data_IF_831246445186
#
_entry.id   IF_831246445186
#
_cell.length_a   1.000
_cell.length_b   1.000
_cell.length_c   1.000
_cell.angle_alpha   90.00
_cell.angle_beta   90.00
_cell.angle_gamma   90.00
#
_symmetry.space_group_name_H-M   'P 1'
#
loop_
_entity.id
_entity.type
_entity.pdbx_description
1 polymer ?
#
# COMPACT_ATOMS: atom_id res chain seq x y z
N UNK A 1 -2.97 -25.90 7.34
CA UNK A 1 -2.93 -24.79 6.69
C UNK A 1 -2.80 -25.08 5.44
N UNK A 2 -1.94 -26.10 4.61
CA UNK A 2 -1.80 -25.88 3.02
C UNK A 2 -3.32 -26.55 2.14
N UNK A 3 -3.93 -27.45 3.23
CA UNK A 3 -5.23 -27.63 2.75
C UNK A 3 -6.59 -27.19 2.36
N UNK A 4 -6.35 -25.89 2.96
CA UNK A 4 -7.17 -24.99 2.95
C UNK A 4 -6.70 -23.97 1.91
N UNK A 5 -5.57 -23.47 1.53
CA UNK A 5 -5.13 -23.11 0.47
C UNK A 5 -5.56 -23.72 -1.00
N UNK A 6 -5.15 -25.17 -1.07
CA UNK A 6 -5.59 -25.63 -2.40
C UNK A 6 -6.85 -26.00 -2.78
N UNK A 7 -7.65 -25.98 -1.56
CA UNK A 7 -9.13 -26.53 -1.70
C UNK A 7 -9.88 -25.04 -2.61
N UNK A 8 -9.31 -23.61 -1.99
CA UNK A 8 -10.04 -22.45 -2.36
C UNK A 8 -9.04 -22.26 -4.17
N UNK A 9 -8.19 -22.65 -3.93
CA UNK A 9 -7.31 -22.20 -5.25
C UNK A 9 -7.97 -23.19 -6.08
N UNK A 10 -8.65 -24.71 -5.89
CA UNK A 10 -9.05 -25.74 -6.75
C UNK A 10 -10.69 -25.10 -6.92
N UNK A 11 -11.55 -24.48 -6.26
CA UNK A 11 -12.91 -23.40 -6.26
C UNK A 11 -12.07 -22.69 -6.85
N UNK A 12 -11.53 -21.50 -6.91
CA UNK A 12 -10.96 -20.71 -7.69
C UNK A 12 -10.70 -21.02 -9.71
N UNK A 13 -10.22 -21.97 -9.60
CA UNK A 13 -9.61 -22.37 -11.28
C UNK A 13 -10.56 -23.26 -11.60
N UNK A 14 -10.94 -24.24 -11.05
CA UNK A 14 -12.32 -25.25 -11.70
C UNK A 14 -13.84 -24.83 -12.47
N UNK A 15 -13.70 -24.96 -13.23
CA UNK A 15 -15.03 -24.81 -14.33
C UNK A 15 -16.34 -25.28 -13.33
N UNK A 16 -17.08 -24.70 -14.10
CA UNK A 16 -19.06 -25.13 -13.22
C UNK A 16 -18.59 -26.02 -13.58
N UNK A 17 -19.37 -27.45 -12.42
CA UNK A 17 -19.39 -28.86 -12.11
C UNK A 17 -19.52 -29.03 -10.93
N UNK A 18 -20.42 -30.64 -10.98
CA UNK A 18 -20.02 -30.84 -9.77
C UNK A 18 -19.25 -31.21 -8.83
N UNK A 19 -18.21 -31.21 -9.23
CA UNK A 19 -16.78 -30.91 -8.15
C UNK A 19 -16.94 -29.63 -7.54
N UNK A 20 -17.02 -28.77 -8.51
CA UNK A 20 -17.16 -27.77 -8.03
C UNK A 20 -18.00 -27.63 -6.93
N UNK A 21 -19.06 -27.96 -7.07
CA UNK A 21 -20.29 -27.63 -6.32
C UNK A 21 -19.91 -28.27 -4.82
N UNK A 22 -19.20 -29.65 -5.05
CA UNK A 22 -18.73 -30.54 -3.56
C UNK A 22 -17.90 -30.11 -2.59
N UNK A 23 -16.96 -29.06 -3.74
CA UNK A 23 -15.75 -28.21 -3.01
C UNK A 23 -16.18 -27.20 -2.33
N UNK A 24 -17.18 -26.54 -2.94
CA UNK A 24 -17.57 -25.12 -2.22
C UNK A 24 -18.66 -25.62 -1.00
N UNK A 25 -19.09 -27.22 -0.49
CA UNK A 25 -20.03 -27.75 0.43
C UNK A 25 -18.84 -28.06 1.16
N UNK A 26 -17.75 -28.36 0.85
CA UNK A 26 -16.27 -28.97 1.81
C UNK A 26 -16.16 -27.63 2.32
N UNK A 27 -15.98 -26.49 1.82
CA UNK A 27 -15.35 -25.07 2.21
C UNK A 27 -16.83 -24.58 3.47
N UNK A 28 -17.76 -24.61 2.76
CA UNK A 28 -19.17 -24.17 3.85
C UNK A 28 -18.71 -24.94 5.42
N UNK A 29 -19.07 -26.46 5.14
CA UNK A 29 -18.47 -26.68 6.21
C UNK A 29 -17.41 -26.78 7.07
N UNK A 30 -16.40 -25.75 6.52
CA UNK A 30 -15.18 -25.95 6.88
C UNK A 30 -15.24 -24.78 7.83
N UNK A 31 -16.23 -23.85 7.20
CA UNK A 31 -16.56 -22.39 8.23
C UNK A 31 -17.25 -22.57 9.61
N UNK A 32 -18.11 -23.64 8.90
CA UNK A 32 -19.44 -24.07 10.00
C UNK A 32 -18.83 -25.01 11.22
N UNK A 33 -17.43 -25.59 10.87
CA UNK A 33 -17.14 -26.43 11.98
C UNK A 33 -16.11 -25.68 12.90
N UNK A 34 -15.95 -23.87 12.89
CA UNK A 34 -14.75 -23.14 13.26
C UNK A 34 -13.44 -23.37 13.04
N UNK A 35 -13.27 -24.17 11.70
CA UNK A 35 -12.23 -24.70 11.68
C UNK A 35 -11.06 -23.54 11.28
N UNK A 36 -11.67 -22.10 11.09
CA UNK A 36 -10.40 -21.47 10.45
C UNK A 36 -10.16 -20.66 11.77
N UNK A 37 -10.51 -20.71 13.20
CA UNK A 37 -9.86 -20.51 14.15
C UNK A 37 -8.63 -21.78 14.78
N UNK A 38 -9.15 -22.71 14.06
CA UNK A 38 -7.75 -24.01 14.18
C UNK A 38 -7.12 -23.35 13.41
N UNK A 39 -6.62 -22.89 12.27
CA UNK A 39 -5.78 -22.75 11.25
C UNK A 39 -5.35 -21.68 11.48
N UNK A 40 -5.84 -20.31 11.96
CA UNK A 40 -4.93 -19.22 12.50
C UNK A 40 -4.36 -19.50 14.13
N UNK A 41 -4.79 -20.29 14.90
CA UNK A 41 -4.38 -20.51 15.96
C UNK A 41 -2.71 -21.58 15.27
N UNK A 42 -2.70 -22.36 14.71
CA UNK A 42 -1.90 -23.31 14.77
C UNK A 42 -0.62 -21.91 13.60
N UNK A 43 -0.89 -21.07 13.40
CA UNK A 43 -0.31 -19.82 13.34
C UNK A 43 0.24 -19.28 13.90
N UNK A 44 -0.51 -18.55 14.89
CA UNK A 44 -0.13 -18.20 16.45
C UNK A 44 0.89 -18.86 17.20
N UNK A 45 0.81 -20.12 17.02
CA UNK A 45 1.51 -21.19 18.14
C UNK A 45 2.70 -21.85 17.35
N UNK A 46 3.38 -21.19 16.07
CA UNK A 46 4.15 -21.68 15.59
C UNK A 46 5.20 -20.33 15.62
N UNK A 47 5.25 -19.99 16.57
CA UNK A 47 6.39 -18.50 16.42
C UNK A 47 7.94 -18.46 16.12
N UNK A 48 8.59 -19.79 16.42
CA UNK A 48 9.53 -20.33 15.56
C UNK A 48 9.67 -21.46 14.16
N UNK A 49 10.19 -20.63 13.42
CA UNK A 49 11.12 -21.39 11.92
C UNK A 49 10.15 -21.68 11.26
N UNK A 50 9.07 -22.30 11.75
CA UNK A 50 8.64 -23.65 10.28
C UNK A 50 8.23 -22.74 9.15
N UNK A 51 7.56 -22.00 9.25
CA UNK A 51 6.26 -21.42 8.59
C UNK A 51 6.93 -19.68 7.35
N UNK A 52 6.57 -20.05 6.03
CA UNK A 52 7.17 -18.94 4.92
C UNK A 52 6.52 -17.98 5.30
N UNK A 53 7.44 -16.38 5.86
CA UNK A 53 6.48 -15.49 5.58
C UNK A 53 5.56 -14.98 4.58
N UNK A 54 5.82 -15.82 3.13
CA UNK A 54 5.03 -15.63 2.11
C UNK A 54 3.62 -16.50 2.55
N UNK A 55 4.09 -17.46 3.02
CA UNK A 55 2.80 -18.91 3.20
C UNK A 55 1.89 -17.95 4.23
N UNK A 56 2.15 -17.09 5.06
CA UNK A 56 1.61 -16.60 5.96
C UNK A 56 0.99 -15.20 5.51
N UNK A 57 1.36 -14.34 4.68
CA UNK A 57 0.67 -13.29 3.55
C UNK A 57 -0.13 -13.79 3.08
N UNK A 58 -0.17 -15.21 1.93
CA UNK A 58 -0.93 -15.70 0.81
C UNK A 58 -2.14 -16.27 2.21
N UNK A 59 -2.21 -16.87 3.10
CA UNK A 59 -3.40 -17.33 4.06
C UNK A 59 -4.07 -16.16 3.71
N UNK A 60 -3.55 -15.50 4.64
CA UNK A 60 -3.88 -14.08 5.25
C UNK A 60 -4.85 -13.38 4.16
N UNK A 61 -4.46 -13.62 3.03
CA UNK A 61 -4.85 -12.84 1.98
C UNK A 61 -6.15 -13.21 1.42
N UNK A 62 -6.01 -14.69 1.33
CA UNK A 62 -7.13 -15.67 1.07
C UNK A 62 -8.45 -15.89 2.01
N UNK A 63 -7.71 -15.73 3.22
CA UNK A 63 -8.72 -15.53 4.80
C UNK A 63 -9.84 -14.34 3.91
N UNK A 64 -9.17 -13.18 4.09
CA UNK A 64 -9.76 -11.79 4.08
C UNK A 64 -10.61 -11.69 2.82
N UNK A 65 -9.72 -11.76 1.90
CA UNK A 65 -10.51 -11.95 0.17
C UNK A 65 -11.53 -12.71 -0.06
N UNK A 66 -11.50 -13.92 1.34
CA UNK A 66 -12.81 -15.30 0.81
C UNK A 66 -14.13 -14.71 -0.06
N UNK A 67 -14.77 -13.73 0.94
CA UNK A 67 -15.88 -13.07 0.18
C UNK A 67 -16.24 -12.77 -1.32
N UNK A 68 -15.16 -11.85 -1.54
CA UNK A 68 -15.08 -11.48 -2.84
C UNK A 68 -14.19 -12.66 -4.12
N UNK A 69 -13.22 -13.67 -3.44
CA UNK A 69 -12.94 -14.59 -4.48
C UNK A 69 -14.38 -15.76 -4.42
N UNK A 70 -15.58 -15.48 -3.91
CA UNK A 70 -16.65 -16.91 -3.97
C UNK A 70 -17.89 -15.86 -4.28
N UNK A 71 -17.77 -15.17 -4.62
CA UNK A 71 -18.74 -13.85 -4.54
C UNK A 71 -18.60 -13.46 -6.21
N UNK A 72 -17.42 -13.81 -6.66
CA UNK A 72 -16.93 -13.52 -8.15
C UNK A 72 -16.94 -14.82 -8.86
N UNK A 73 -17.00 -15.93 -8.09
CA UNK A 73 -16.57 -17.04 -8.75
C UNK A 73 -18.42 -17.77 -8.67
N UNK A 74 -19.36 -17.57 -7.38
CA UNK A 74 -20.47 -18.27 -7.35
C UNK A 74 -21.82 -17.08 -8.36
N UNK A 75 -21.53 -16.26 -8.02
CA UNK A 75 -21.83 -15.04 -8.52
C UNK A 75 -23.50 -15.60 -7.78
N UNK A 76 -24.30 -15.43 -8.97
CA UNK A 76 -26.07 -16.13 -8.01
C UNK A 76 -26.28 -17.35 -7.20
N UNK A 77 -25.46 -18.06 -7.71
CA UNK A 77 -25.59 -19.44 -6.80
C UNK A 77 -24.77 -19.43 -5.74
N UNK A 78 -24.27 -17.98 -5.35
CA UNK A 78 -23.22 -17.93 -3.35
C UNK A 78 -24.00 -18.37 -2.46
N UNK A 79 -23.37 -18.55 -1.47
CA UNK A 79 -23.79 -19.38 -0.79
C UNK A 79 -24.04 -18.21 0.66
N UNK A 80 -24.95 -18.21 1.14
CA UNK A 80 -25.06 -17.05 2.78
C UNK A 80 -24.04 -16.83 3.72
N UNK A 81 -23.10 -18.16 3.68
CA UNK A 81 -22.21 -18.19 4.59
C UNK A 81 -21.08 -16.98 3.79
N UNK A 82 -21.12 -16.72 2.45
CA UNK A 82 -19.80 -16.53 1.88
C UNK A 82 -19.75 -15.12 1.45
N UNK A 83 -21.13 -14.48 1.67
CA UNK A 83 -21.19 -12.67 1.59
C UNK A 83 -20.90 -11.73 3.10
N UNK A 84 -20.33 -11.20 2.29
CA UNK A 84 -19.49 -10.12 3.40
C UNK A 84 -20.19 -10.32 4.81
N UNK A 85 -21.45 -10.07 4.54
CA UNK A 85 -22.42 -9.44 6.17
C UNK A 85 -22.87 -10.50 6.58
N UNK A 86 -22.14 -11.91 6.23
CA UNK A 86 -22.16 -13.30 7.59
C UNK A 86 -21.20 -13.68 7.55
N UNK A 87 -20.01 -13.16 6.94
CA UNK A 87 -18.61 -13.62 6.99
C UNK A 87 -17.98 -13.16 7.67
N UNK A 88 -17.75 -11.96 7.53
CA UNK A 88 -16.97 -11.23 8.81
C UNK A 88 -17.49 -10.85 9.99
N UNK A 89 -18.55 -11.03 10.62
CA UNK A 89 -18.85 -11.18 11.77
C UNK A 89 -18.55 -13.06 12.33
N UNK A 90 -18.75 -13.95 11.04
CA UNK A 90 -18.29 -15.18 11.48
C UNK A 90 -16.97 -15.31 11.44
N UNK A 91 -15.92 -14.45 11.03
CA UNK A 91 -14.42 -14.60 10.86
C UNK A 91 -14.16 -13.46 12.44
N UNK A 92 -15.01 -12.74 13.11
CA UNK A 92 -15.27 -12.19 14.50
C UNK A 92 -15.16 -13.23 15.22
N UNK A 93 -16.11 -14.11 15.36
CA UNK A 93 -16.10 -15.00 16.06
C UNK A 93 -15.00 -16.34 16.45
N UNK A 94 -14.40 -16.03 15.03
CA UNK A 94 -13.18 -17.47 14.91
C UNK A 94 -12.11 -16.93 15.52
N UNK A 95 -11.94 -15.28 15.43
CA UNK A 95 -11.08 -14.56 16.55
C UNK A 95 -11.01 -14.58 17.58
N UNK A 96 -12.13 -14.48 18.42
CA UNK A 96 -12.46 -14.73 19.42
C UNK A 96 -11.97 -16.28 19.97
N UNK A 97 -12.10 -16.72 19.70
CA UNK A 97 -11.91 -18.22 19.85
C UNK A 97 -10.55 -18.58 19.51
N UNK A 98 -9.33 -17.83 18.93
CA UNK A 98 -8.33 -17.84 18.47
C UNK A 98 -7.48 -17.05 20.15
N UNK A 99 -8.45 -15.68 20.13
CA UNK A 99 -7.73 -15.41 21.47
C UNK A 99 -8.33 -16.01 23.19
N UNK A 100 -9.32 -16.79 22.94
CA UNK A 100 -9.59 -17.65 24.06
C UNK A 100 -8.37 -18.38 24.20
N UNK A 101 -7.77 -19.45 23.29
CA UNK A 101 -6.74 -19.91 23.25
C UNK A 101 -5.78 -19.14 23.62
N UNK A 102 -5.48 -18.36 23.18
CA UNK A 102 -3.72 -17.40 23.14
C UNK A 102 -4.31 -17.18 24.94
N UNK A 103 -5.02 -16.82 25.37
CA UNK A 103 -5.36 -16.61 26.79
C UNK A 103 -4.99 -18.32 27.59
N UNK A 104 -5.50 -19.50 27.05
CA UNK A 104 -5.19 -20.28 27.93
C UNK A 104 -4.26 -21.05 27.93
N UNK A 105 -3.21 -21.04 26.57
CA UNK A 105 -1.56 -20.67 26.20
C UNK A 105 -0.76 -19.67 27.22
N UNK A 106 -0.92 -18.70 27.37
CA UNK A 106 -0.22 -17.63 28.09
C UNK A 106 -0.42 -17.81 29.88
N UNK A 107 -1.55 -18.16 30.22
CA UNK A 107 -1.70 -18.85 31.69
C UNK A 107 -1.11 -19.93 31.93
N UNK A 108 -0.99 -21.18 30.94
CA UNK A 108 -0.27 -21.99 30.90
C UNK A 108 1.35 -21.97 31.16
N UNK A 109 1.87 -20.67 30.32
CA UNK A 109 2.88 -20.42 30.97
C UNK A 109 3.69 -20.97 29.12
N UNK A 110 3.17 -20.79 27.75
CA UNK A 110 3.22 -21.33 26.52
C UNK A 110 3.19 -20.37 26.03
N UNK A 111 4.51 -20.36 25.20
CA UNK A 111 4.49 -19.29 24.28
C UNK A 111 4.07 -19.47 22.72
N UNK A 112 3.37 -18.04 22.11
CA UNK A 112 2.73 -17.65 21.40
C UNK A 112 2.37 -16.12 20.93
N UNK A 113 1.80 -16.18 19.32
CA UNK A 113 1.47 -14.93 18.96
C UNK A 113 0.18 -14.48 19.08
N UNK A 114 0.15 -13.09 19.33
CA UNK A 114 -1.67 -13.00 18.66
C UNK A 114 -0.66 -11.89 17.48
N UNK A 115 -0.10 -11.47 17.20
CA UNK A 115 0.83 -11.08 15.72
C UNK A 115 -0.38 -11.57 14.72
N UNK A 116 -0.53 -12.50 13.81
CA UNK A 116 -1.38 -12.65 13.04
C UNK A 116 -2.75 -12.63 13.13
N UNK A 117 -3.12 -12.88 14.21
CA UNK A 117 -4.80 -12.12 14.29
C UNK A 117 -5.09 -10.52 14.72
N UNK A 118 -3.92 -10.09 14.77
CA UNK A 118 -3.79 -8.60 14.57
C UNK A 118 -3.44 -8.30 13.08
N UNK A 119 -3.27 -8.81 12.19
CA UNK A 119 -2.91 -8.63 10.86
C UNK A 119 -3.98 -8.96 10.47
N UNK A 120 -4.85 -9.92 10.80
CA UNK A 120 -6.35 -10.33 9.95
C UNK A 120 -7.39 -8.83 10.18
N UNK A 121 -7.32 -9.02 11.38
CA UNK A 121 -8.13 -7.28 11.80
C UNK A 121 -7.54 -6.71 11.34
N UNK A 122 -6.49 -5.66 11.27
CA UNK A 122 -6.56 -4.61 10.48
C UNK A 122 -6.09 -4.81 8.82
N UNK A 123 -6.58 -5.87 8.21
CA UNK A 123 -6.61 -5.82 6.91
C UNK A 123 -8.15 -6.39 6.54
N UNK A 124 -9.06 -7.10 7.56
CA UNK A 124 -10.30 -6.48 7.47
C UNK A 124 -11.08 -4.96 7.47
N UNK A 125 -10.15 -4.48 8.40
CA UNK A 125 -10.33 -2.99 8.11
C UNK A 125 -10.09 -1.97 7.15
N UNK A 126 -8.95 -2.33 6.80
CA UNK A 126 -8.65 -2.09 5.03
C UNK A 126 -9.46 -2.35 4.41
N UNK A 127 -10.32 -3.44 4.49
CA UNK A 127 -11.27 -3.89 3.04
C UNK A 127 -12.41 -3.32 3.35
N UNK A 128 -12.64 -2.22 4.34
CA UNK A 128 -14.10 -1.28 4.69
C UNK A 128 -15.09 -2.30 5.30
N UNK A 129 -14.52 -3.02 5.99
CA UNK A 129 -15.41 -4.11 7.18
C UNK A 129 -15.44 -3.89 8.16
N UNK A 130 -15.37 -3.42 8.56
CA UNK A 130 -14.31 -3.13 9.82
C UNK A 130 -15.61 -2.95 11.19
N UNK A 131 -17.46 -2.06 10.09
CA UNK A 131 -18.41 -2.49 11.13
C UNK A 131 -19.19 -3.90 11.48
N UNK A 132 -18.82 -4.69 10.35
CA UNK A 132 -19.09 -5.99 10.66
C UNK A 132 -18.53 -6.79 11.43
N UNK A 133 -17.02 -6.98 11.26
CA UNK A 133 -15.82 -7.92 12.35
C UNK A 133 -16.15 -6.94 13.70
N UNK A 134 -15.96 -5.73 14.02
CA UNK A 134 -16.11 -5.21 15.23
C UNK A 134 -17.30 -4.80 16.19
N UNK A 135 -18.46 -5.03 15.01
CA UNK A 135 -19.74 -5.73 15.91
C UNK A 135 -19.76 -6.98 17.09
N UNK A 136 -18.81 -7.60 16.37
CA UNK A 136 -18.85 -8.69 16.83
C UNK A 136 -17.13 -8.56 18.37
N UNK A 137 -16.39 -8.19 17.87
CA UNK A 137 -15.38 -8.28 18.28
C UNK A 137 -15.53 -7.54 19.99
N UNK A 138 -16.01 -6.25 19.63
CA UNK A 138 -15.98 -5.10 20.92
C UNK A 138 -16.87 -5.56 21.86
N UNK A 139 -17.99 -6.18 21.95
CA UNK A 139 -19.11 -6.44 23.19
C UNK A 139 -17.96 -7.48 23.95
N UNK A 140 -17.95 -8.65 23.53
CA UNK A 140 -16.46 -9.97 23.68
C UNK A 140 -15.28 -9.11 24.65
N UNK A 141 -14.52 -8.73 23.83
CA UNK A 141 -13.53 -8.11 24.53
C UNK A 141 -13.55 -7.14 25.17
N UNK A 142 -14.60 -6.12 25.84
CA UNK A 142 -15.06 -5.20 26.75
C UNK A 142 -15.38 -6.57 27.95
N UNK A 143 -16.23 -7.04 27.62
CA UNK A 143 -16.96 -7.97 29.13
C UNK A 143 -15.33 -8.93 29.30
N UNK A 144 -14.54 -9.34 28.72
CA UNK A 144 -13.68 -10.24 28.99
C UNK A 144 -12.62 -8.98 29.43
N UNK A 145 -12.22 -8.12 29.34
CA UNK A 145 -10.96 -7.17 29.76
C UNK A 145 -11.51 -6.17 30.95
N UNK A 146 -12.79 -6.36 31.37
CA UNK A 146 -13.01 -5.73 32.90
C UNK A 146 -12.47 -6.80 34.13
N UNK A 147 -12.20 -8.00 33.88
CA UNK A 147 -11.99 -8.87 35.08
C UNK A 147 -10.78 -9.67 35.06
N UNK A 148 -10.22 -9.49 33.66
CA UNK A 148 -8.66 -10.31 32.87
C UNK A 148 -7.67 -9.39 32.77
N UNK A 149 -6.70 -9.13 33.56
CA UNK A 149 -5.72 -8.63 33.01
C UNK A 149 -4.61 -9.43 32.14
N UNK A 150 -4.97 -10.45 31.50
CA UNK A 150 -4.21 -11.15 30.47
C UNK A 150 -5.17 -10.95 29.14
N UNK A 151 -5.95 -11.12 29.05
CA UNK A 151 -7.28 -10.04 28.46
C UNK A 151 -6.64 -8.94 27.92
N UNK A 152 -6.61 -7.98 29.14
CA UNK A 152 -6.17 -6.61 28.92
C UNK A 152 -4.55 -6.46 27.61
N UNK A 153 -3.71 -7.38 28.21
CA UNK A 153 -3.09 -7.35 27.73
C UNK A 153 -2.99 -8.15 25.66
N UNK A 154 -3.56 -9.44 25.88
CA UNK A 154 -3.88 -9.31 24.80
C UNK A 154 -5.07 -8.30 23.69
N UNK A 155 -5.82 -7.69 24.15
CA UNK A 155 -6.86 -6.80 23.59
C UNK A 155 -5.50 -5.70 23.06
N UNK A 156 -4.57 -4.98 24.31
CA UNK A 156 -3.51 -3.98 23.99
C UNK A 156 -2.67 -4.53 22.60
N UNK A 157 -2.33 -5.74 22.49
CA UNK A 157 -1.42 -6.22 21.61
C UNK A 157 -1.65 -6.44 20.09
N UNK A 158 -3.47 -6.76 20.25
CA UNK A 158 -3.85 -6.90 18.86
C UNK A 158 -4.68 -5.33 18.59
N UNK A 159 -4.77 -4.74 19.40
CA UNK A 159 -5.02 -3.11 18.16
C UNK A 159 -3.39 -2.41 18.25
N UNK A 160 -2.62 -2.42 19.22
CA UNK A 160 -1.15 -2.16 18.92
C UNK A 160 -0.78 -2.02 17.47
N UNK A 161 -0.98 -3.55 17.08
CA UNK A 161 -0.09 -3.87 15.71
C UNK A 161 -1.14 -3.71 14.25
N UNK A 162 -2.48 -2.65 14.84
CA UNK A 162 -3.31 -2.23 12.76
C UNK A 162 -2.89 -1.49 13.04
N UNK A 163 -2.07 -0.42 13.35
CA UNK A 163 -1.49 0.57 12.84
C UNK A 163 -0.15 0.65 12.68
N UNK A 164 0.39 -0.40 12.52
CA UNK A 164 1.44 -0.84 11.53
C UNK A 164 1.31 -0.92 9.87
N UNK A 165 -0.18 -1.29 9.45
CA UNK A 165 -0.57 -1.57 8.23
C UNK A 165 -0.79 0.09 7.32
N UNK A 166 -1.24 0.78 8.24
CA UNK A 166 -1.32 2.42 7.90
C UNK A 166 -0.62 2.63 7.25
N UNK A 167 1.03 2.44 8.29
CA UNK A 167 2.33 3.09 8.13
C UNK A 167 2.60 2.44 6.62
N UNK A 168 2.18 1.27 6.53
CA UNK A 168 2.75 0.27 4.97
C UNK A 168 2.87 1.07 3.64
N UNK A 169 1.27 1.69 4.15
CA UNK A 169 0.64 2.23 3.13
C UNK A 169 1.51 3.62 2.64
N UNK A 170 1.40 4.75 3.79
CA UNK A 170 2.20 6.01 4.21
C UNK A 170 3.99 5.95 3.51
N UNK A 171 4.24 4.45 3.44
CA UNK A 171 5.94 4.56 3.23
C UNK A 171 5.98 4.07 1.59
N UNK A 172 4.65 3.23 1.09
CA UNK A 172 4.71 2.76 0.16
C UNK A 172 4.37 4.54 -0.87
N UNK A 173 3.24 5.30 -0.23
CA UNK A 173 3.09 6.57 -1.11
C UNK A 173 4.03 7.20 -1.24
N UNK A 174 5.25 7.12 0.39
CA UNK A 174 6.01 7.90 0.08
C UNK A 174 7.12 7.63 -0.87
N UNK A 175 7.42 6.52 -1.40
CA UNK A 175 8.36 5.64 -2.37
C UNK A 175 7.99 5.82 -3.27
N UNK A 176 6.66 5.58 -3.83
CA UNK A 176 5.98 5.70 -5.45
C UNK A 176 6.00 7.07 -5.33
N UNK A 177 5.96 8.32 -4.62
CA UNK A 177 5.86 9.78 -5.21
C UNK A 177 7.29 10.09 -5.47
N UNK A 178 8.79 9.47 -4.42
CA UNK A 178 10.02 9.27 -5.11
C UNK A 178 10.30 8.79 -5.93
N UNK A 179 9.65 7.96 -6.66
CA UNK A 179 9.70 7.07 -8.03
C UNK A 179 8.99 7.87 -9.01
N UNK A 180 8.43 8.68 -9.21
CA UNK A 180 7.77 9.37 -10.10
C UNK A 180 8.11 10.45 -10.20
N UNK A 181 9.09 11.08 -9.07
CA UNK A 181 9.93 12.57 -9.06
C UNK A 181 11.31 12.04 -9.54
N UNK A 182 11.53 11.15 -9.52
CA UNK A 182 13.10 10.86 -10.20
C UNK A 182 12.83 11.03 -11.64
N UNK A 183 13.84 11.55 -12.39
CA UNK A 183 14.27 11.99 -14.07
C UNK A 183 14.63 10.55 -14.03
N UNK A 184 13.72 9.77 -15.64
CA UNK A 184 14.40 8.59 -15.78
C UNK A 184 15.77 8.46 -16.37
N UNK A 185 16.48 7.62 -15.19
CA UNK A 185 17.96 7.01 -15.96
C UNK A 185 17.94 6.72 -16.98
N UNK A 186 18.77 7.10 -18.10
CA UNK A 186 18.94 6.86 -19.42
C UNK A 186 19.08 5.49 -19.39
N UNK A 187 18.40 4.25 -20.09
CA UNK A 187 18.29 3.41 -20.29
C UNK A 187 19.83 3.35 -21.75
N UNK A 188 20.86 2.80 -21.25
CA UNK A 188 22.73 3.08 -22.17
C UNK A 188 21.58 2.73 -23.58
N UNK A 189 21.26 3.33 -24.23
CA UNK A 189 21.25 2.82 -26.47
C UNK A 189 22.23 2.11 -26.27
N UNK A 190 22.28 1.03 -26.77
CA UNK A 190 23.70 -0.17 -27.08
C UNK A 190 23.44 0.13 -28.65
N UNK A 191 24.30 0.65 -29.38
CA UNK A 191 24.71 0.67 -29.96
C UNK A 191 24.50 -0.75 -30.91
N UNK A 192 23.41 -0.87 -31.77
CA UNK A 192 23.02 -2.07 -33.01
C UNK A 192 23.16 -1.59 -33.89
N UNK A 193 24.15 -1.56 -34.72
CA UNK A 193 24.67 -1.37 -36.04
C UNK A 193 24.05 -2.54 -37.03
N UNK A 194 23.52 -2.19 -38.44
CA UNK A 194 23.16 -2.88 -39.45
C UNK A 194 21.78 -3.53 -39.73
N UNK A 195 21.40 -3.96 -41.04
CA UNK A 195 21.38 -3.09 -42.56
C UNK A 195 20.20 -3.71 -43.07
N UNK A 196 19.87 -2.71 -44.14
CA UNK A 196 18.60 -3.09 -44.92
C UNK A 196 18.53 -2.51 -46.38
N UNK A 197 19.08 -3.17 -47.81
CA UNK A 197 18.55 -3.66 -48.66
C UNK A 197 18.23 -2.68 -50.24
N UNK A 198 18.81 -3.25 -50.75
CA UNK A 198 19.28 -2.41 -52.17
C UNK A 198 17.88 -2.86 -53.35
N UNK A 199 16.91 -1.03 -53.60
CA UNK A 199 16.73 -1.17 -54.67
C UNK A 199 17.52 -0.55 -55.97
N UNK A 200 17.53 -1.50 -57.27
CA UNK A 200 18.40 -1.08 -58.26
C UNK A 200 17.37 -0.47 -59.56
N UNK A 201 17.92 0.94 -59.92
CA UNK A 201 17.38 1.35 -61.34
C UNK A 201 18.55 2.39 -61.62
N UNK A 202 19.11 2.03 -63.05
CA UNK A 202 20.38 2.74 -63.66
C UNK A 202 19.73 3.97 -64.17
N UNK A 203 21.21 4.23 -64.50
CA UNK A 203 21.73 5.44 -65.15
C UNK A 203 20.55 6.42 -65.59
N UNK A 204 21.19 8.34 -64.90
CA UNK A 204 21.64 9.20 -66.12
C UNK A 204 21.85 10.42 -65.29
N UNK A 205 23.38 10.92 -65.61
CA UNK A 205 23.19 12.15 -65.28
C UNK A 205 23.55 12.83 -63.60
N UNK A 206 24.66 12.80 -63.22
CA UNK A 206 25.17 13.89 -62.14
C UNK A 206 24.29 15.27 -61.90
N UNK A 207 23.98 15.73 -60.82
CA UNK A 207 24.33 17.29 -60.52
C UNK A 207 25.33 17.42 -59.66
N UNK A 208 26.54 17.72 -60.48
CA UNK A 208 28.06 18.24 -59.62
C UNK A 208 27.56 19.65 -59.47
N UNK A 209 26.43 20.40 -59.14
CA UNK A 209 26.36 21.34 -58.46
C UNK A 209 26.00 22.03 -57.26
N UNK A 210 25.89 20.52 -56.46
CA UNK A 210 25.80 20.39 -55.00
C UNK A 210 27.09 21.22 -54.34
N UNK A 211 27.94 20.49 -54.89
CA UNK A 211 29.22 20.41 -54.09
C UNK A 211 29.68 21.78 -54.80
N UNK A 212 29.78 22.10 -55.65
CA UNK A 212 30.30 23.53 -56.13
C UNK A 212 30.00 24.66 -55.25
N UNK A 213 28.15 24.49 -54.99
CA UNK A 213 27.60 25.46 -54.51
C UNK A 213 28.39 25.30 -52.68
N UNK A 214 28.35 24.00 -52.00
CA UNK A 214 28.71 23.31 -50.82
C UNK A 214 30.31 24.53 -50.80
N UNK A 215 31.29 24.05 -51.65
CA UNK A 215 32.55 24.63 -51.83
C UNK A 215 32.59 26.56 -51.46
N UNK A 216 31.77 26.87 -52.18
CA UNK A 216 31.50 28.61 -52.43
C UNK A 216 30.79 29.28 -51.63
N UNK A 217 30.08 28.23 -50.55
CA UNK A 217 29.52 28.03 -49.34
C UNK A 217 30.94 28.71 -48.02
N UNK A 218 31.98 27.30 -48.27
CA UNK A 218 32.77 27.27 -47.11
C UNK A 218 33.97 28.30 -47.46
N UNK A 219 34.01 28.53 -48.80
CA UNK A 219 35.28 29.54 -48.95
C UNK A 219 34.84 31.48 -48.83
N UNK A 220 33.54 31.12 -48.41
CA UNK A 220 32.82 32.93 -48.40
C UNK A 220 32.21 32.77 -46.80
N UNK A 221 32.39 32.03 -45.88
CA UNK A 221 31.43 31.77 -44.92
C UNK A 221 32.68 32.04 -43.66
N UNK A 222 32.94 32.32 -42.63
CA UNK A 222 34.10 32.72 -41.70
C UNK A 222 33.45 31.95 -40.28
N UNK A 223 33.41 30.91 -40.48
CA UNK A 223 32.51 30.08 -39.31
C UNK A 223 33.00 30.34 -37.57
N UNK A 224 32.55 31.19 -36.70
CA UNK A 224 32.71 30.83 -35.58
C UNK A 224 32.63 29.53 -34.92
N UNK A 225 33.48 29.10 -34.15
CA UNK A 225 32.76 28.08 -33.92
C UNK A 225 32.43 28.04 -32.34
N UNK A 226 30.84 27.76 -32.05
CA UNK A 226 29.79 27.82 -31.18
C UNK A 226 30.67 27.13 -30.28
N UNK A 227 31.06 26.75 -29.27
CA UNK A 227 32.01 25.57 -28.36
C UNK A 227 30.80 24.99 -28.15
N UNK A 228 30.43 23.59 -28.14
CA UNK A 228 29.39 22.57 -27.97
C UNK A 228 28.53 23.47 -27.17
N UNK A 229 27.00 23.99 -27.73
CA UNK A 229 26.37 24.06 -27.04
C UNK A 229 25.72 22.70 -26.16
N UNK A 230 25.96 23.07 -25.06
CA UNK A 230 24.91 21.72 -24.45
C UNK A 230 23.50 22.21 -24.81
N UNK A 231 22.43 21.04 -25.59
CA UNK A 231 21.81 20.71 -25.61
C UNK A 231 21.13 21.05 -24.50
N UNK A 232 20.42 21.78 -24.38
CA UNK A 232 19.23 21.86 -23.10
C UNK A 232 19.08 21.07 -22.87
N UNK A 233 19.35 20.21 -21.90
CA UNK A 233 18.99 18.75 -21.40
C UNK A 233 16.97 18.98 -20.89
N UNK A 234 16.47 18.42 -21.98
CA UNK A 234 15.01 18.81 -21.67
C UNK A 234 14.53 17.79 -20.65
N UNK A 235 14.98 18.34 -19.28
CA UNK A 235 14.75 16.78 -17.87
C UNK A 235 13.14 16.85 -18.20
N UNK A 236 13.43 15.11 -17.86
CA UNK A 236 12.22 14.43 -17.91
C UNK A 236 11.26 15.24 -16.48
N UNK A 237 10.15 15.33 -17.31
CA UNK A 237 9.14 16.39 -16.50
C UNK A 237 8.90 15.29 -15.60
N UNK A 238 8.91 15.88 -14.17
CA UNK A 238 8.35 15.45 -12.91
C UNK A 238 7.15 14.77 -12.99
N UNK A 239 6.97 13.48 -12.61
CA UNK A 239 5.59 12.40 -13.33
C UNK A 239 4.56 12.71 -12.20
N UNK A 240 5.59 13.06 -10.84
CA UNK A 240 4.88 13.21 -9.08
C UNK A 240 3.45 14.61 -9.69
N UNK A 241 4.53 15.55 -10.02
CA UNK A 241 3.74 16.60 -9.91
C UNK A 241 2.60 17.16 -10.58
N UNK A 242 1.79 16.79 -11.53
CA UNK A 242 -0.02 16.63 -11.75
C UNK A 242 -0.87 15.49 -11.08
N UNK A 243 -0.12 14.66 -10.13
CA UNK A 243 -0.74 13.91 -9.05
C UNK A 243 -0.78 14.42 -7.89
N UNK A 244 0.23 15.61 -7.28
CA UNK A 244 0.58 15.59 -6.53
C UNK A 244 -0.43 15.83 -5.60
N UNK A 245 -1.55 16.64 -5.59
CA UNK A 245 -2.44 17.28 -5.45
C UNK A 245 -3.63 16.06 -5.05
N UNK A 246 -3.99 15.32 -5.59
CA UNK A 246 -4.68 13.97 -5.43
C UNK A 246 -4.53 13.42 -4.36
N UNK A 247 -3.26 13.28 -3.94
CA UNK A 247 -2.25 12.05 -2.63
C UNK A 247 -2.81 13.25 -1.69
N UNK A 248 -1.77 14.50 -1.31
CA UNK A 248 -1.95 15.54 -0.64
C UNK A 248 -3.00 15.75 0.32
N UNK A 249 -4.09 16.58 -0.29
CA UNK A 249 -4.79 17.08 -0.14
C UNK A 249 -5.93 16.35 1.42
N UNK A 250 -6.17 14.96 0.24
CA UNK A 250 -7.21 14.42 1.01
C UNK A 250 -6.51 13.37 1.60
N UNK A 251 -5.54 12.86 2.47
CA UNK A 251 -4.70 12.98 3.42
C UNK A 251 -4.07 14.06 4.69
N UNK A 252 -4.47 15.21 4.08
CA UNK A 252 -4.63 16.48 5.22
C UNK A 252 -5.55 17.09 5.67
N UNK A 253 -6.83 16.25 5.07
CA UNK A 253 -8.42 16.13 5.12
C UNK A 253 -8.90 15.75 6.54
N UNK A 254 -9.75 16.32 7.42
CA UNK A 254 -10.38 15.65 8.83
C UNK A 254 -9.55 15.36 9.27
N UNK A 255 -7.74 15.76 9.56
CA UNK A 255 -7.17 14.75 10.62
C UNK A 255 -7.70 15.01 12.13
N UNK A 256 -7.88 16.28 12.38
CA UNK A 256 -8.97 16.68 13.45
C UNK A 256 -10.09 15.73 14.11
N UNK A 257 -10.87 15.14 13.35
CA UNK A 257 -11.86 14.39 13.48
C UNK A 257 -11.69 13.28 14.16
N UNK A 258 -11.95 12.90 15.06
CA UNK A 258 -11.71 11.48 16.41
C UNK A 258 -12.98 10.72 15.89
N UNK A 259 -12.26 9.90 15.13
CA UNK A 259 -13.08 8.40 14.88
C UNK A 259 -12.88 7.33 15.95
N UNK A 260 -13.97 6.87 16.58
CA UNK A 260 -14.21 5.77 17.55
C UNK A 260 -13.13 5.21 17.88
N UNK A 261 -12.48 4.44 17.06
CA UNK A 261 -11.21 4.10 17.26
C UNK A 261 -9.61 4.75 16.61
N UNK A 262 -9.83 5.78 16.42
CA UNK A 262 -8.83 6.51 15.66
C UNK A 262 -8.61 8.10 16.18
N UNK A 263 -7.60 8.55 16.78
CA UNK A 263 -7.43 9.94 17.29
C UNK A 263 -6.20 10.26 17.16
N UNK A 264 -5.97 10.82 15.96
CA UNK A 264 -5.01 11.57 15.47
C UNK A 264 -4.20 12.43 16.54
N UNK A 265 -5.01 13.33 16.99
CA UNK A 265 -4.74 14.70 18.22
C UNK A 265 -4.39 13.78 19.48
N UNK A 266 -5.41 12.99 19.74
CA UNK A 266 -5.18 12.19 21.13
C UNK A 266 -3.94 11.33 21.25
N UNK A 267 -5.04 10.05 21.10
CA UNK A 267 -3.29 8.83 21.69
C UNK A 267 -2.25 8.45 20.75
N UNK A 268 -3.17 8.27 19.32
CA UNK A 268 -2.25 7.91 18.23
C UNK A 268 -0.77 8.91 17.67
N UNK A 269 -0.04 9.81 18.58
CA UNK A 269 0.67 10.52 18.09
C UNK A 269 1.67 9.75 16.96
N UNK A 270 2.14 8.73 16.66
CA UNK A 270 2.81 7.68 16.24
C UNK A 270 2.33 7.80 14.68
N UNK A 271 1.24 7.62 14.69
CA UNK A 271 -0.08 7.34 13.26
C UNK A 271 0.49 8.94 12.76
N UNK A 272 0.09 9.80 14.00
CA UNK A 272 0.51 11.39 13.30
C UNK A 272 1.56 11.91 12.88
N UNK A 273 2.77 11.89 13.28
CA UNK A 273 3.90 11.61 13.12
C UNK A 273 4.50 11.08 11.37
N UNK A 274 3.91 9.96 11.59
CA UNK A 274 3.89 9.54 10.23
C UNK A 274 3.58 10.30 8.97
N UNK A 275 2.20 10.56 9.24
CA UNK A 275 1.65 11.33 8.27
C UNK A 275 2.17 12.74 8.13
N UNK A 276 2.48 13.15 9.56
CA UNK A 276 3.08 15.06 8.75
C UNK A 276 4.42 14.61 8.31
N UNK A 277 5.05 13.48 8.30
CA UNK A 277 6.90 12.85 7.75
C UNK A 277 6.13 12.61 5.85
N UNK A 278 5.22 12.13 6.09
CA UNK A 278 4.87 11.78 4.81
C UNK A 278 4.20 12.92 4.01
N UNK A 279 3.63 13.55 4.62
CA UNK A 279 3.09 15.05 3.41
C UNK A 279 4.57 15.75 3.48
N UNK A 280 5.36 15.74 4.70
CA UNK A 280 6.79 16.37 4.16
C UNK A 280 7.42 16.24 2.96
N UNK A 281 7.52 14.63 2.89
CA UNK A 281 7.70 14.31 1.96
C UNK A 281 7.32 14.31 0.12
N UNK A 282 5.77 14.68 0.44
CA UNK A 282 5.19 14.51 -0.91
C UNK A 282 5.47 16.18 -1.19
N UNK A 283 5.33 17.13 -0.39
CA UNK A 283 5.42 18.49 -0.43
C UNK A 283 6.86 18.81 -1.39
N UNK A 284 8.15 17.92 -1.07
CA UNK A 284 9.35 17.97 -0.97
C UNK A 284 9.81 16.95 -2.80
N UNK A 285 8.75 16.24 -2.98
CA UNK A 285 8.49 15.57 -4.12
C UNK A 285 7.29 16.19 -5.31
N UNK A 286 6.28 17.32 -5.12
CA UNK A 286 5.80 18.11 -5.64
C UNK A 286 6.88 19.52 -5.97
N UNK A 287 8.03 19.41 -6.19
CA UNK A 287 8.95 20.67 -6.62
C UNK A 287 8.74 21.07 -8.26
N UNK A 288 8.31 22.30 -7.99
CA UNK A 288 8.47 23.16 -9.67
C UNK A 288 6.55 22.52 -10.64
N UNK A 289 5.55 21.73 -9.44
CA UNK A 289 4.71 21.87 -9.60
C UNK A 289 3.80 22.89 -9.40
N UNK A 290 2.70 23.26 -10.24
CA UNK A 290 1.56 24.38 -10.31
C UNK A 290 1.16 24.19 -8.92
N UNK A 291 0.75 23.50 -8.42
CA UNK A 291 -0.21 23.27 -7.10
C UNK A 291 0.76 23.52 -5.66
N UNK A 292 2.10 23.61 -5.89
CA UNK A 292 2.61 23.65 -4.79
C UNK A 292 2.56 25.03 -3.71
N UNK A 293 2.33 25.79 -3.98
CA UNK A 293 1.76 26.75 -3.71
C UNK A 293 0.31 27.05 -2.88
N UNK A 294 -0.21 26.54 -3.21
CA UNK A 294 -1.47 25.65 -2.38
C UNK A 294 -1.17 24.71 -1.52
N UNK A 295 -0.45 23.02 -1.78
CA UNK A 295 -0.30 22.56 -1.13
C UNK A 295 0.88 23.27 0.38
N UNK A 296 1.68 23.51 0.19
CA UNK A 296 2.59 24.81 0.65
C UNK A 296 1.81 25.77 1.98
N UNK A 297 0.67 26.17 1.72
CA UNK A 297 0.24 26.75 2.38
C UNK A 297 -1.28 25.77 2.95
N UNK A 298 -1.66 24.85 2.64
CA UNK A 298 -2.39 23.90 3.47
C UNK A 298 -1.30 23.09 4.67
N UNK A 299 -0.21 23.64 4.19
CA UNK A 299 0.75 22.25 5.17
C UNK A 299 1.06 23.28 6.41
N UNK A 300 0.94 24.54 6.06
CA UNK A 300 1.80 25.64 7.11
C UNK A 300 0.20 26.02 7.97
N UNK A 301 -0.74 25.99 7.42
CA UNK A 301 -1.87 25.94 8.73
C UNK A 301 -2.00 24.42 9.17
N UNK A 302 -1.63 23.43 8.74
CA UNK A 302 -1.56 22.56 9.73
C UNK A 302 -0.27 22.20 10.69
N UNK A 303 0.79 22.73 10.41
CA UNK A 303 1.55 22.73 10.90
C UNK A 303 1.53 23.83 11.98
N UNK A 304 0.86 25.00 11.49
CA UNK A 304 0.34 25.87 12.90
C UNK A 304 -0.13 25.39 13.89
N UNK A 305 -1.40 24.61 13.14
CA UNK A 305 -2.42 24.25 14.43
C UNK A 305 -1.62 22.92 15.70
N UNK A 306 -0.17 22.16 15.15
CA UNK A 306 -0.39 20.81 15.77
C UNK A 306 1.39 21.57 16.48
N UNK A 307 1.82 22.88 16.36
CA UNK A 307 3.40 23.36 16.59
C UNK A 307 3.91 23.33 17.85
N UNK A 308 3.35 22.78 19.03
CA UNK A 308 3.51 22.76 20.15
C UNK A 308 2.96 21.48 20.44
N UNK A 309 2.88 20.32 20.11
CA UNK A 309 2.61 18.75 20.13
C UNK A 309 3.59 18.51 21.55
N UNK A 310 3.24 17.57 22.03
CA UNK A 310 3.64 17.09 23.17
C UNK A 310 5.26 16.45 22.67
N UNK A 311 4.48 15.25 21.58
CA UNK A 311 5.16 14.20 21.67
C UNK A 311 6.56 14.73 20.51
N UNK A 312 7.62 14.43 20.81
CA UNK A 312 9.00 14.45 19.81
C UNK A 312 8.73 14.45 18.68
N UNK A 313 8.47 13.16 18.41
CA UNK A 313 8.34 12.81 16.78
C UNK A 313 7.26 13.70 15.87
N UNK A 314 6.25 13.87 16.58
CA UNK A 314 5.19 14.64 15.52
C UNK A 314 5.92 16.35 15.10
N UNK A 315 6.91 16.52 16.45
CA UNK A 315 7.62 17.83 16.38
C UNK A 315 8.48 17.77 15.57
N UNK A 316 9.29 16.48 15.18
CA UNK A 316 10.33 16.58 14.09
C UNK A 316 9.82 16.78 12.84
N UNK A 317 8.88 15.99 12.37
CA UNK A 317 7.67 15.99 11.72
C UNK A 317 7.45 16.85 10.84
N UNK A 318 6.58 17.73 11.76
CA UNK A 318 6.41 19.12 11.52
C UNK A 318 8.01 19.94 10.68
N UNK A 319 8.55 20.34 11.74
CA UNK A 319 10.07 20.83 11.53
C UNK A 319 10.46 20.37 10.08
N UNK A 320 10.20 18.86 9.34
CA UNK A 320 10.57 17.97 8.18
C UNK A 320 9.72 19.12 6.85
N UNK A 321 8.42 19.53 7.79
CA UNK A 321 7.68 19.93 6.67
C UNK A 321 7.43 21.58 6.65
N UNK A 322 7.81 22.14 7.33
CA UNK A 322 8.47 23.78 7.11
C UNK A 322 9.69 23.89 6.15
N UNK A 323 10.30 22.65 6.50
CA UNK A 323 11.67 22.60 5.75
C UNK A 323 11.43 22.00 4.04
N UNK A 324 10.32 21.23 4.26
CA UNK A 324 10.11 21.12 2.79
C UNK A 324 9.30 22.39 1.79
N UNK A 325 8.51 22.82 2.69
CA UNK A 325 7.53 23.95 1.69
C UNK A 325 8.68 24.91 1.53
N UNK A 326 10.00 25.39 2.64
CA UNK A 326 11.27 26.42 2.11
C UNK A 326 11.67 26.02 0.55
N UNK A 327 11.94 24.67 0.81
CA UNK A 327 12.63 24.47 -0.37
C UNK A 327 11.89 23.90 -1.75
N UNK A 328 10.57 23.62 -1.15
CA UNK A 328 9.96 23.35 -2.73
C UNK A 328 8.82 24.56 -3.20
N UNK A 329 8.25 25.49 -2.10
CA UNK A 329 7.94 26.56 -2.86
C UNK A 329 9.14 28.30 -3.33
N UNK A 330 8.94 28.29 -4.44
CA UNK A 330 9.71 29.66 -5.11
C UNK A 330 9.10 30.92 -4.23
N UNK A 331 10.65 31.55 -3.83
CA UNK A 331 10.46 32.86 -3.48
C UNK A 331 9.29 34.10 -4.01
#
# INVERSE_FOLDING_TARGET
DQSFMVLLDAIISAEPSFRLNKAVDTLEQFLQKSRLSALIWEICKQHTEASSPVLRETILNKVVCLPDHLGNKLQEVNRPVFYPQNYFPLLGMEIIQVMERISGSLRDGLDCSIFFVSQVLGKVCVHGRQKEILSVLVPHLTSRTQSDCIWQRICWRLFESVPDRWMDILDVLAVSAQELSQPASSLSKSNASHPSIQIISHNSSSPDWKKVVEQRVRSKTRRFAKGRSQAEQLGTPNQFAPIAGHFFFPLLQNFDRPLTTFDLLGDDHLVLGRLVHTLAILMYFALHAVVTPAMGKALLEFVWALRFHTDTYVRHGLLSSVSSILLSVPA
#
